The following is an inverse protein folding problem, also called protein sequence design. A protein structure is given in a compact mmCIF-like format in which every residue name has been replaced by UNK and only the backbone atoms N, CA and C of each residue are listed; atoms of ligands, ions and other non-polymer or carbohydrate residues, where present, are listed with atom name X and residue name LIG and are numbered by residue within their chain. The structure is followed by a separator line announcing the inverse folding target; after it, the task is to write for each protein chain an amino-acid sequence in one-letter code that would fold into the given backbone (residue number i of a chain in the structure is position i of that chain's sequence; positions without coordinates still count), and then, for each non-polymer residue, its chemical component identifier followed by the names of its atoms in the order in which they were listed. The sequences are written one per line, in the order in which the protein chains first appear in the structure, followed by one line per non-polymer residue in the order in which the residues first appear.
data_IF_524815222841
#
_entry.id   IF_524815222841
#
_cell.length_a   1.000
_cell.length_b   1.000
_cell.length_c   1.000
_cell.angle_alpha   90.00
_cell.angle_beta   90.00
_cell.angle_gamma   90.00
#
_symmetry.space_group_name_H-M   'P 1'
#
loop_
_entity.id
_entity.type
_entity.pdbx_description
1 polymer ?
#
# COMPACT_ATOMS: atom_id res chain seq x y z
N UNK A 1 -8.01 6.38 -9.68
CA UNK A 1 -8.92 5.50 -9.00
C UNK A 1 -8.21 4.95 -7.58
N UNK A 2 -7.12 4.19 -8.35
CA UNK A 2 -6.33 3.28 -7.52
C UNK A 2 -5.57 4.48 -6.58
N UNK A 3 -4.87 5.57 -6.26
CA UNK A 3 -4.22 6.83 -5.39
C UNK A 3 -5.15 6.76 -4.27
N UNK A 4 -6.73 6.91 -4.96
CA UNK A 4 -7.60 7.22 -3.65
C UNK A 4 -7.75 5.25 -2.40
N UNK A 5 -7.36 4.37 -3.46
CA UNK A 5 -7.72 3.64 -3.07
C UNK A 5 -6.17 3.06 -1.94
N UNK A 6 -5.19 4.15 -2.49
CA UNK A 6 -3.65 3.45 -1.93
C UNK A 6 -3.18 4.41 -0.94
N UNK A 7 -3.75 5.41 -0.40
CA UNK A 7 -4.36 6.24 0.90
C UNK A 7 -4.19 7.57 0.28
N UNK A 8 -4.36 7.87 -0.90
CA UNK A 8 -4.10 9.40 -1.13
C UNK A 8 -5.05 10.35 -0.18
N UNK A 9 -6.56 9.77 0.46
CA UNK A 9 -7.25 10.42 1.60
C UNK A 9 -7.83 11.46 0.98
N UNK A 10 -7.46 12.06 0.26
CA UNK A 10 -8.31 13.26 -0.62
C UNK A 10 -9.84 13.20 -1.43
N UNK A 11 -9.85 11.86 -1.84
CA UNK A 11 -11.21 11.50 -2.79
C UNK A 11 -11.92 9.89 -2.00
N UNK A 12 -12.89 10.19 -1.98
CA UNK A 12 -13.82 8.99 -1.49
C UNK A 12 -13.20 7.92 -3.01
N UNK A 13 -13.08 6.62 -2.44
CA UNK A 13 -12.97 5.85 -3.92
C UNK A 13 -13.97 5.92 -4.98
N UNK A 14 -15.38 5.52 -4.21
CA UNK A 14 -16.87 5.23 -4.86
C UNK A 14 -16.97 6.34 -5.35
N UNK A 15 -16.33 7.74 -5.54
CA UNK A 15 -16.72 9.00 -6.02
C UNK A 15 -15.54 9.36 -7.57
N UNK A 16 -14.86 8.61 -7.22
CA UNK A 16 -13.94 8.67 -8.28
C UNK A 16 -14.38 7.57 -9.49
N UNK A 17 -14.82 6.23 -9.00
CA UNK A 17 -15.71 5.58 -9.57
C UNK A 17 -16.34 5.62 -10.55
N UNK A 18 -17.92 6.41 -9.67
CA UNK A 18 -19.05 6.76 -10.86
C UNK A 18 -18.46 8.04 -11.62
N UNK A 19 -17.45 8.66 -11.32
CA UNK A 19 -16.96 9.98 -12.60
C UNK A 19 -16.82 9.26 -13.30
N UNK A 20 -15.66 8.35 -13.08
CA UNK A 20 -15.13 7.67 -14.22
C UNK A 20 -15.89 7.17 -15.00
N UNK A 21 -17.01 6.19 -14.70
CA UNK A 21 -17.78 5.24 -14.92
C UNK A 21 -18.61 6.25 -15.97
N UNK A 22 -19.17 7.50 -15.47
CA UNK A 22 -19.77 8.54 -16.47
C UNK A 22 -19.28 9.91 -17.10
N UNK A 23 -17.72 9.32 -17.41
CA UNK A 23 -16.86 10.81 -17.88
C UNK A 23 -17.06 11.80 -17.04
N UNK A 24 -17.10 11.95 -15.87
CA UNK A 24 -17.45 12.98 -15.18
C UNK A 24 -15.90 13.69 -14.87
N UNK A 25 -15.31 15.12 -15.17
CA UNK A 25 -14.48 15.06 -14.82
C UNK A 25 -14.39 15.96 -13.48
N UNK A 26 -13.57 15.85 -12.33
CA UNK A 26 -13.71 16.51 -11.18
C UNK A 26 -12.26 17.08 -10.94
N UNK A 27 -12.90 18.18 -9.93
CA UNK A 27 -11.87 19.77 -9.88
C UNK A 27 -11.65 19.10 -7.87
N UNK A 28 -10.02 19.26 -7.67
CA UNK A 28 -10.04 19.12 -6.48
C UNK A 28 -9.81 20.72 -5.67
N UNK A 29 -10.29 21.67 -5.32
CA UNK A 29 -9.37 22.70 -4.89
C UNK A 29 -9.55 22.84 -3.17
N UNK A 30 -8.79 24.00 -2.76
CA UNK A 30 -9.08 24.90 -1.67
C UNK A 30 -10.21 25.19 -1.41
N UNK A 31 -11.20 25.20 0.12
CA UNK A 31 -12.63 25.38 0.24
C UNK A 31 -12.76 27.30 -0.08
N UNK A 32 -13.73 27.42 -0.80
CA UNK A 32 -13.53 29.16 -1.07
C UNK A 32 -12.85 29.73 -1.88
N UNK A 33 -11.57 29.00 -2.68
CA UNK A 33 -10.97 29.16 -4.09
C UNK A 33 -11.58 29.47 -4.91
N UNK A 34 -11.56 30.60 -5.88
CA UNK A 34 -12.46 30.25 -6.88
C UNK A 34 -11.41 30.05 -8.25
N UNK A 35 -9.93 30.21 -7.56
CA UNK A 35 -9.78 30.16 -8.33
C UNK A 35 -8.88 28.45 -8.98
N UNK A 36 -9.64 28.20 -10.74
CA UNK A 36 -9.55 27.16 -11.52
C UNK A 36 -7.92 26.49 -11.08
N UNK A 37 -7.17 27.38 -11.63
CA UNK A 37 -5.61 26.78 -11.73
C UNK A 37 -4.98 26.20 -10.56
N UNK A 38 -5.50 26.72 -9.10
CA UNK A 38 -5.19 26.48 -8.34
C UNK A 38 -5.60 25.00 -7.06
N UNK A 39 -5.89 24.48 -8.08
CA UNK A 39 -6.83 22.95 -8.14
C UNK A 39 -6.08 21.94 -8.70
N UNK A 40 -6.71 20.97 -8.77
CA UNK A 40 -6.00 19.72 -9.34
C UNK A 40 -7.59 19.06 -10.05
N UNK A 41 -7.47 18.64 -11.41
CA UNK A 41 -8.17 18.33 -12.07
C UNK A 41 -8.05 16.55 -12.50
N UNK A 42 -9.10 15.92 -11.73
CA UNK A 42 -9.14 14.33 -12.20
C UNK A 42 -9.68 14.35 -13.47
N UNK A 43 -8.94 13.51 -14.36
CA UNK A 43 -10.58 13.62 -15.87
C UNK A 43 -9.65 12.45 -16.88
N UNK A 44 -9.90 11.71 -17.24
CA UNK A 44 -9.45 10.34 -18.20
C UNK A 44 -7.98 11.42 -19.56
N UNK A 45 -7.29 10.59 -18.89
CA UNK A 45 -6.09 11.60 -20.09
C UNK A 45 -5.79 10.14 -20.47
N UNK A 46 -5.12 10.14 -21.97
CA UNK A 46 -4.57 9.29 -22.35
C UNK A 46 -2.92 9.45 -21.85
N UNK A 47 -2.55 9.23 -21.11
CA UNK A 47 -0.96 9.26 -20.62
C UNK A 47 -0.21 7.97 -21.02
N UNK A 48 -0.18 7.56 -22.14
CA UNK A 48 0.48 7.10 -23.08
C UNK A 48 2.28 6.88 -22.49
N UNK A 49 2.57 8.10 -22.27
CA UNK A 49 4.52 8.35 -22.20
C UNK A 49 4.55 8.30 -20.87
N UNK A 50 3.65 8.55 -19.88
CA UNK A 50 4.44 8.22 -18.29
C UNK A 50 4.21 6.78 -17.68
N UNK A 51 5.19 6.20 -17.15
CA UNK A 51 5.19 4.58 -16.86
C UNK A 51 4.54 4.70 -15.01
N UNK A 52 4.92 5.59 -14.99
CA UNK A 52 4.66 6.03 -13.22
C UNK A 52 3.77 7.92 -13.46
N UNK A 53 2.70 7.81 -12.60
CA UNK A 53 1.67 9.13 -12.88
C UNK A 53 1.59 9.73 -11.08
N UNK A 54 1.36 8.89 -10.40
CA UNK A 54 1.58 9.16 -9.00
C UNK A 54 2.52 8.52 -8.15
N UNK A 55 2.52 9.12 -6.71
CA UNK A 55 2.69 8.45 -5.43
C UNK A 55 2.14 8.55 -4.40
N UNK A 56 1.60 7.57 -3.75
CA UNK A 56 1.33 7.62 -2.16
C UNK A 56 1.65 7.19 -1.08
N UNK A 57 1.21 7.35 -0.30
CA UNK A 57 1.93 7.50 1.15
C UNK A 57 0.62 7.19 2.34
N UNK A 58 0.76 5.70 2.79
CA UNK A 58 0.10 5.36 4.07
C UNK A 58 0.84 5.27 5.38
N UNK A 59 0.48 6.46 5.75
CA UNK A 59 1.22 6.44 7.32
C UNK A 59 1.22 5.68 8.50
N UNK A 60 -0.07 4.86 8.80
CA UNK A 60 -0.88 4.12 9.40
C UNK A 60 -0.02 3.03 9.07
N UNK A 61 0.92 2.24 9.19
CA UNK A 61 0.99 1.04 8.69
C UNK A 61 1.86 0.16 9.61
N UNK A 62 1.09 -0.78 10.49
CA UNK A 62 1.38 -2.08 11.21
C UNK A 62 1.71 -3.34 10.34
N UNK A 63 3.10 -4.47 10.29
CA UNK A 63 3.10 -5.39 9.62
C UNK A 63 2.82 -6.18 11.35
N UNK A 64 2.57 -7.72 10.94
CA UNK A 64 2.27 -8.81 11.62
C UNK A 64 2.68 -9.81 10.91
N UNK A 65 3.48 -10.49 11.56
CA UNK A 65 4.33 -11.76 11.12
C UNK A 65 3.46 -12.86 11.99
N UNK A 66 3.06 -14.05 11.33
CA UNK A 66 2.62 -15.18 11.71
C UNK A 66 3.76 -16.42 11.50
N UNK A 67 4.28 -16.99 12.24
CA UNK A 67 5.19 -17.24 12.00
C UNK A 67 5.16 -19.08 11.97
N UNK A 68 5.91 -19.90 11.40
CA UNK A 68 5.78 -21.85 11.26
C UNK A 68 3.82 -22.05 11.65
N UNK A 69 3.06 -21.77 11.63
CA UNK A 69 1.85 -22.06 11.46
C UNK A 69 1.97 -23.63 10.70
N UNK A 70 0.77 -24.20 10.97
CA UNK A 70 0.22 -25.68 10.47
C UNK A 70 -0.01 -25.31 9.06
N UNK A 71 0.18 -25.57 7.97
CA UNK A 71 -0.59 -25.52 6.55
C UNK A 71 -1.69 -26.27 6.59
N UNK A 72 -2.41 -26.06 7.41
CA UNK A 72 -4.25 -26.26 7.62
C UNK A 72 -5.43 -25.39 7.07
N UNK A 73 -6.41 -25.70 6.69
CA UNK A 73 -7.02 -24.94 6.00
C UNK A 73 -7.96 -25.05 7.32
N UNK A 74 -8.52 -25.70 8.49
CA UNK A 74 -9.45 -25.61 9.28
C UNK A 74 -8.38 -24.74 10.58
N UNK A 75 -6.88 -24.85 10.58
CA UNK A 75 -6.31 -24.35 11.55
C UNK A 75 -6.12 -22.35 11.26
N UNK A 76 -5.90 -22.59 9.79
CA UNK A 76 -5.47 -21.21 9.49
C UNK A 76 -6.91 -20.91 9.20
N UNK A 77 -8.39 -21.05 9.03
CA UNK A 77 -9.80 -20.52 9.16
C UNK A 77 -9.97 -20.16 10.35
N UNK A 78 -9.55 -20.93 11.55
CA UNK A 78 -9.63 -20.31 13.05
C UNK A 78 -8.83 -18.92 13.08
N UNK A 79 -7.89 -18.65 12.83
CA UNK A 79 -6.99 -17.18 12.70
C UNK A 79 -7.36 -15.98 11.89
N UNK A 80 -7.79 -16.44 10.84
CA UNK A 80 -8.73 -15.13 9.81
C UNK A 80 -10.33 -14.93 10.74
N UNK A 81 -10.38 -16.32 11.23
CA UNK A 81 -11.89 -15.72 11.75
C UNK A 81 -11.75 -14.90 12.69
N UNK A 82 -11.33 -15.32 13.24
CA UNK A 82 -10.97 -14.50 14.48
C UNK A 82 -10.50 -13.05 14.08
N UNK A 83 -9.72 -12.74 13.04
CA UNK A 83 -9.28 -11.16 12.78
C UNK A 83 -10.70 -10.70 12.12
N UNK A 84 -11.75 -11.58 11.33
CA UNK A 84 -13.01 -10.89 11.02
C UNK A 84 -13.54 -10.82 12.20
N UNK A 85 -13.53 -11.48 13.20
CA UNK A 85 -14.38 -11.23 14.53
C UNK A 85 -14.29 -9.65 14.81
N UNK A 86 -13.09 -9.38 14.76
CA UNK A 86 -12.45 -7.85 15.24
C UNK A 86 -12.99 -7.07 14.52
N UNK A 87 -14.02 -7.09 13.18
CA UNK A 87 -13.80 -6.31 11.93
C UNK A 87 -12.95 -5.61 11.83
N UNK A 88 -11.79 -6.46 11.36
CA UNK A 88 -10.39 -5.28 10.52
C UNK A 88 -10.28 -6.13 9.37
N UNK A 89 -10.35 -5.02 8.63
CA UNK A 89 -9.93 -4.99 7.17
C UNK A 89 -8.08 -4.96 6.78
N UNK A 90 -7.81 -6.14 6.55
CA UNK A 90 -6.19 -6.69 6.35
C UNK A 90 -6.07 -5.90 4.64
N UNK A 91 -4.99 -4.83 4.46
CA UNK A 91 -4.85 -4.25 3.53
C UNK A 91 -4.16 -5.64 2.22
N UNK A 92 -3.03 -5.84 3.30
CA UNK A 92 -2.20 -6.98 2.29
C UNK A 92 -2.18 -8.31 3.15
N UNK A 93 -2.26 -9.22 2.54
CA UNK A 93 -1.67 -11.23 2.91
C UNK A 93 -1.03 -11.43 1.99
N UNK A 94 0.24 -11.70 2.96
CA UNK A 94 1.42 -12.81 1.89
C UNK A 94 1.48 -13.90 2.43
N UNK A 95 1.46 -14.96 1.99
CA UNK A 95 1.53 -15.95 2.85
C UNK A 95 3.11 -17.16 1.43
N UNK A 96 3.71 -17.47 2.54
CA UNK A 96 5.16 -18.40 2.56
C UNK A 96 4.87 -19.94 3.08
N UNK A 97 5.44 -20.57 2.32
CA UNK A 97 5.81 -21.98 3.16
C UNK A 97 6.82 -22.09 3.47
N UNK A 98 7.68 -22.52 4.27
CA UNK A 98 9.01 -22.97 5.11
C UNK A 98 9.68 -24.32 4.43
N UNK A 99 10.62 -24.93 4.44
CA UNK A 99 11.32 -25.93 4.07
C UNK A 99 10.29 -26.95 4.51
N UNK A 100 9.69 -27.23 5.61
CA UNK A 100 9.31 -27.77 6.74
C UNK A 100 7.66 -28.22 6.05
N UNK A 101 7.34 -27.18 4.96
CA UNK A 101 5.70 -26.82 4.61
C UNK A 101 4.88 -26.21 5.66
N UNK A 102 5.38 -24.99 6.66
CA UNK A 102 4.88 -24.58 7.56
C UNK A 102 4.86 -23.54 7.01
N UNK A 103 2.98 -22.34 7.39
CA UNK A 103 2.59 -21.66 6.70
C UNK A 103 3.48 -20.14 7.31
N UNK A 104 3.84 -19.22 6.79
CA UNK A 104 4.40 -18.09 7.61
C UNK A 104 3.94 -16.67 6.91
N UNK A 105 2.60 -16.68 7.98
CA UNK A 105 1.37 -15.02 7.52
C UNK A 105 2.29 -14.01 7.31
N UNK A 106 2.48 -12.80 6.34
CA UNK A 106 2.79 -11.41 6.81
C UNK A 106 1.62 -10.38 6.34
N UNK A 107 0.79 -10.18 7.80
CA UNK A 107 -0.20 -9.51 7.39
C UNK A 107 -0.40 -7.96 7.74
N UNK A 108 -1.00 -6.82 6.88
CA UNK A 108 -0.46 -5.33 7.13
C UNK A 108 -2.02 -4.82 7.62
N UNK A 109 -2.07 -3.80 8.16
CA UNK A 109 -3.08 -3.36 8.83
C UNK A 109 -2.79 -1.45 9.57
N UNK A 110 -3.65 -1.03 9.86
CA UNK A 110 -3.00 0.28 11.19
C UNK A 110 -2.33 -0.43 12.37
N UNK A 111 -1.85 0.78 12.99
CA UNK A 111 -1.03 0.37 13.89
C UNK A 111 -2.29 -0.04 15.10
N UNK A 112 -3.18 0.51 14.81
CA UNK A 112 -4.27 0.44 16.11
C UNK A 112 -4.95 -1.32 16.45
N UNK A 113 -5.45 -1.57 14.29
CA UNK A 113 -5.86 -3.07 14.36
C UNK A 113 -4.82 -3.89 14.71
N UNK A 114 -3.92 -3.58 14.83
CA UNK A 114 -2.24 -4.68 14.63
C UNK A 114 -2.71 -4.46 16.60
N UNK A 115 -2.53 -4.15 17.22
CA UNK A 115 -2.56 -3.98 18.67
C UNK A 115 -4.07 -4.83 19.01
N UNK A 116 -4.89 -4.83 18.53
CA UNK A 116 -6.21 -5.67 18.05
C UNK A 116 -5.74 -6.72 18.35
N UNK A 117 -5.56 -7.35 17.07
CA UNK A 117 -4.86 -8.60 16.75
C UNK A 117 -3.70 -9.32 17.65
N UNK A 118 -2.70 -8.23 18.17
CA UNK A 118 -2.04 -8.69 19.37
C UNK A 118 -2.82 -9.34 20.64
N UNK A 119 -3.72 -8.74 21.29
CA UNK A 119 -3.98 -9.26 22.43
C UNK A 119 -4.98 -10.12 22.20
N UNK A 120 -5.19 -10.99 21.15
CA UNK A 120 -6.24 -11.78 20.95
C UNK A 120 -5.16 -12.94 20.36
N UNK A 121 -4.71 -12.70 19.00
CA UNK A 121 -3.61 -13.65 18.89
C UNK A 121 -2.33 -14.35 19.63
N UNK A 122 -1.49 -13.37 20.54
CA UNK A 122 -0.52 -13.76 20.80
C UNK A 122 -0.24 -14.75 21.88
N UNK A 123 -1.87 -15.45 23.08
CA UNK A 123 -1.81 -16.62 23.14
C UNK A 123 -2.15 -17.69 22.66
N UNK A 124 -2.36 -17.56 21.06
CA UNK A 124 -2.34 -19.13 20.98
C UNK A 124 -1.76 -18.64 19.88
N UNK A 125 -1.54 -17.95 18.91
CA UNK A 125 -0.49 -18.02 17.87
C UNK A 125 1.05 -17.37 18.33
N UNK A 126 1.99 -18.12 17.71
CA UNK A 126 3.43 -17.25 17.40
C UNK A 126 3.59 -15.92 16.64
N UNK A 127 2.91 -14.84 17.23
CA UNK A 127 2.69 -13.48 16.28
C UNK A 127 3.84 -12.71 16.88
N UNK A 128 4.54 -11.97 15.63
CA UNK A 128 5.15 -11.04 15.89
C UNK A 128 4.73 -9.52 15.51
N UNK A 129 4.82 -8.47 16.06
CA UNK A 129 4.07 -6.93 15.83
C UNK A 129 5.08 -6.61 15.21
N UNK A 130 5.21 -5.46 14.52
CA UNK A 130 6.28 -4.17 13.80
C UNK A 130 5.87 -3.01 13.61
N UNK A 131 5.84 -2.01 14.29
CA UNK A 131 5.09 -0.72 13.99
C UNK A 131 6.25 0.55 13.70
N UNK A 132 5.84 1.22 13.42
CA UNK A 132 6.93 2.32 12.77
C UNK A 132 6.65 2.58 11.24
N UNK A 133 6.06 1.85 10.55
CA UNK A 133 6.27 1.92 8.81
C UNK A 133 5.07 2.40 8.42
N UNK A 134 5.24 3.03 7.00
CA UNK A 134 4.77 3.57 6.16
C UNK A 134 4.52 2.58 4.74
N UNK A 135 3.50 2.77 3.79
CA UNK A 135 3.65 2.02 2.97
C UNK A 135 3.30 3.21 1.70
N UNK A 136 4.75 3.56 0.84
CA UNK A 136 4.89 4.19 -0.31
C UNK A 136 4.25 3.39 -1.54
N UNK A 137 3.32 3.58 -2.40
CA UNK A 137 2.53 3.41 -3.56
C UNK A 137 3.17 4.00 -4.77
N UNK A 138 3.75 3.57 -5.80
CA UNK A 138 4.06 4.10 -7.33
C UNK A 138 2.74 3.37 -8.21
N UNK A 139 1.90 4.48 -8.72
CA UNK A 139 0.90 4.41 -9.31
C UNK A 139 1.01 4.46 -10.90
N UNK A 140 0.72 4.06 -11.79
CA UNK A 140 1.09 4.07 -13.55
C UNK A 140 0.39 3.14 -14.18
N UNK A 141 0.48 3.32 -15.73
CA UNK A 141 -0.70 2.04 -16.44
C UNK A 141 0.99 1.57 -17.18
N UNK A 142 2.02 2.06 -17.06
CA UNK A 142 3.27 1.42 -17.75
C UNK A 142 3.92 0.43 -16.69
N UNK A 143 3.47 -0.06 -15.43
CA UNK A 143 3.97 -0.55 -14.47
C UNK A 143 3.95 -2.32 -15.81
N UNK A 144 3.40 -2.55 -15.62
CA UNK A 144 2.86 -4.01 -16.64
C UNK A 144 3.79 -4.04 -17.53
N UNK A 145 3.75 -3.13 -18.15
CA UNK A 145 4.06 -2.47 -19.79
C UNK A 145 5.57 -2.41 -20.17
N UNK A 146 6.14 -1.70 -19.25
CA UNK A 146 7.68 -1.23 -19.32
C UNK A 146 8.59 -1.93 -18.19
N UNK A 147 9.41 -2.76 -18.53
CA UNK A 147 10.65 -3.54 -17.83
C UNK A 147 11.29 -2.26 -16.88
N UNK A 148 12.05 -2.73 -15.76
CA UNK A 148 12.94 -2.35 -15.45
C UNK A 148 12.35 -0.97 -13.80
N UNK A 149 11.01 -0.87 -14.29
CA UNK A 149 10.56 0.07 -13.18
C UNK A 149 10.88 -0.60 -11.48
N UNK A 150 10.57 -1.27 -11.09
CA UNK A 150 10.55 -2.66 -10.29
C UNK A 150 12.36 -2.17 -9.78
N UNK A 151 12.96 -2.38 -10.84
CA UNK A 151 14.51 -2.57 -10.29
C UNK A 151 14.98 -0.87 -10.16
N UNK A 152 14.59 0.25 -11.23
CA UNK A 152 14.82 1.76 -11.45
C UNK A 152 14.64 2.13 -9.47
N UNK A 153 13.54 1.75 -9.22
CA UNK A 153 13.23 2.02 -7.55
C UNK A 153 13.49 1.51 -6.54
N UNK A 154 14.27 0.01 -6.85
CA UNK A 154 14.82 -0.36 -5.52
C UNK A 154 16.27 0.10 -5.91
N UNK A 155 16.63 1.00 -6.85
CA UNK A 155 17.87 1.17 -6.99
C UNK A 155 17.60 2.76 -6.43
N UNK A 156 16.94 2.95 -6.44
CA UNK A 156 16.55 4.64 -5.91
C UNK A 156 16.41 4.87 -4.48
N UNK A 157 16.15 3.92 -3.99
CA UNK A 157 16.00 3.43 -2.37
C UNK A 157 17.51 3.19 -2.15
N UNK A 158 17.80 2.14 -2.49
CA UNK A 158 19.38 1.42 -2.19
C UNK A 158 20.64 2.84 -2.11
N UNK A 159 20.86 3.58 -3.11
CA UNK A 159 21.07 4.94 -3.36
C UNK A 159 21.25 5.71 -1.99
N UNK A 160 19.89 5.86 -1.97
CA UNK A 160 19.60 6.70 -0.66
C UNK A 160 19.45 5.81 0.81
N UNK A 161 19.97 4.85 1.04
CA UNK A 161 20.49 4.15 1.99
C UNK A 161 19.00 3.59 3.25
N UNK A 162 17.67 3.59 2.27
CA UNK A 162 16.61 2.83 2.60
C UNK A 162 16.00 1.81 2.32
N UNK A 163 16.04 1.26 3.53
CA UNK A 163 15.63 0.14 4.05
C UNK A 163 13.89 -0.12 3.00
N UNK A 164 13.85 -1.49 2.74
CA UNK A 164 12.80 -1.92 2.53
C UNK A 164 12.24 -3.20 3.05
N UNK A 165 11.05 -3.67 3.77
CA UNK A 165 10.50 -4.73 4.12
C UNK A 165 9.55 -5.55 3.40
N UNK A 166 9.35 -4.53 2.60
CA UNK A 166 7.87 -5.52 1.72
C UNK A 166 8.01 -4.97 0.25
N UNK A 167 8.09 -5.59 -0.69
CA UNK A 167 7.44 -4.96 -1.96
C UNK A 167 6.05 -5.88 -2.63
N UNK A 168 5.03 -5.16 -3.02
CA UNK A 168 3.97 -6.10 -3.68
C UNK A 168 3.98 -4.96 -5.06
N UNK A 169 3.74 -5.84 -6.46
CA UNK A 169 3.43 -5.07 -7.32
C UNK A 169 2.29 -5.51 -8.50
N UNK A 170 1.39 -4.79 -8.59
CA UNK A 170 0.08 -5.36 -9.89
C UNK A 170 0.13 -4.74 -10.92
N UNK A 171 -0.35 -4.78 -11.86
CA UNK A 171 -0.46 -3.96 -13.40
C UNK A 171 -0.19 -2.55 -13.13
N UNK A 172 -0.90 -2.18 -12.21
CA UNK A 172 -0.60 -0.74 -12.56
C UNK A 172 -0.06 0.11 -10.98
N UNK A 173 0.25 -0.82 -10.45
CA UNK A 173 1.08 -0.17 -8.92
C UNK A 173 2.21 -0.78 -8.06
N UNK A 174 3.49 -0.36 -7.94
CA UNK A 174 4.45 -1.46 -6.92
C UNK A 174 4.34 -0.39 -5.05
N UNK A 175 3.72 -1.12 -4.73
CA UNK A 175 4.21 -0.96 -3.20
C UNK A 175 5.29 -1.56 -2.47
N UNK A 176 5.78 -0.34 -1.50
CA UNK A 176 6.96 -0.67 -0.61
C UNK A 176 6.32 -0.21 0.59
N UNK A 177 6.68 -0.80 1.25
CA UNK A 177 6.80 -0.75 3.16
C UNK A 177 8.49 -0.37 3.36
N UNK A 178 8.21 0.76 4.22
CA UNK A 178 9.83 1.22 4.54
C UNK A 178 9.39 1.99 6.19
N UNK A 179 10.49 2.08 6.92
CA UNK A 179 10.63 2.77 7.91
C UNK A 179 10.11 4.44 8.20
N UNK A 180 8.98 4.69 8.84
CA UNK A 180 8.39 5.72 8.81
C UNK A 180 9.46 7.45 9.14
N UNK A 181 10.53 6.75 9.59
CA UNK A 181 11.77 8.02 9.42
C UNK A 181 12.54 8.32 8.22
N UNK A 182 12.32 7.44 7.37
CA UNK A 182 12.67 7.87 5.90
C UNK A 182 11.19 8.48 5.00
N UNK A 183 10.42 8.69 5.31
CA UNK A 183 9.15 8.62 4.48
C UNK A 183 10.06 9.97 3.75
N UNK A 184 10.21 10.99 3.80
CA UNK A 184 10.77 12.08 3.41
C UNK A 184 11.78 11.58 2.12
N UNK A 185 12.36 11.59 3.10
CA UNK A 185 13.84 11.00 1.88
C UNK A 185 13.18 10.06 0.53
N UNK A 186 12.21 9.22 1.12
CA UNK A 186 12.06 7.81 -0.18
C UNK A 186 10.80 9.01 -1.00
N UNK A 187 10.05 10.14 -0.68
CA UNK A 187 9.03 10.75 -1.43
C UNK A 187 9.97 11.99 -2.47
N UNK A 188 10.88 12.05 -1.50
CA UNK A 188 11.66 12.86 -2.22
C UNK A 188 12.40 12.64 -3.81
N UNK A 189 12.90 11.07 -2.98
CA UNK A 189 13.80 10.79 -4.03
C UNK A 189 13.56 9.74 -5.31
N UNK A 190 12.10 9.36 -5.17
CA UNK A 190 11.47 9.04 -5.85
C UNK A 190 10.49 10.18 -6.81
N UNK A 191 9.99 11.28 -6.22
CA UNK A 191 9.22 11.61 -6.48
C UNK A 191 9.80 13.12 -8.19
N UNK A 192 11.21 13.03 -7.35
CA UNK A 192 12.38 13.76 -8.87
C UNK A 192 12.62 13.06 -9.47
N UNK A 193 12.90 11.14 -9.08
CA UNK A 193 13.25 10.15 -10.33
C UNK A 193 12.22 10.10 -11.43
N UNK A 194 10.73 10.80 -11.23
CA UNK A 194 9.53 9.68 -12.10
C UNK A 194 8.72 11.39 -12.38
N UNK A 195 9.69 12.50 -11.91
CA UNK A 195 9.10 13.69 -12.16
C UNK A 195 7.46 14.05 -11.51
N UNK A 196 7.20 13.73 -10.65
CA UNK A 196 6.03 13.37 -9.98
C UNK A 196 6.06 14.93 -8.48
#
# INVERSE_FOLDING_TARGET
MQMACLGAGVLETRSVELASKYNVPLFLGKALETDLEKGTWIMHKELEDMPITGLSVKDDYAIMRFMHLPNDGVYLGKLFKMISDLNINLDTISQQLDDEGLANFTLYCSEEQSNQIMEHASKEYPVHQMLGYIKLSLVGLGISTHSGIASKVLNILSENGIKYYMITSSEISISLTIEKKDKVKAVQALGKAFDL
#
